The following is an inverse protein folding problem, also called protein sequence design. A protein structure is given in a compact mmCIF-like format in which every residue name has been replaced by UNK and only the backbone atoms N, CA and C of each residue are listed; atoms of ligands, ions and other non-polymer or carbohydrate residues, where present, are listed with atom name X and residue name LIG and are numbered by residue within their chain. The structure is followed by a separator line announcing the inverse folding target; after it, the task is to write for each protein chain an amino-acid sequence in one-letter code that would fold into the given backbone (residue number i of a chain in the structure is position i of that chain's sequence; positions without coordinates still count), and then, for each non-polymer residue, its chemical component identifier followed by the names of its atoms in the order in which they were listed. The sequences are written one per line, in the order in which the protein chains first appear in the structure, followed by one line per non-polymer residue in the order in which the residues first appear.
data_IF_718798812612
#
_entry.id   IF_718798812612
#
_cell.length_a   1.000
_cell.length_b   1.000
_cell.length_c   1.000
_cell.angle_alpha   90.00
_cell.angle_beta   90.00
_cell.angle_gamma   90.00
#
_symmetry.space_group_name_H-M   'P 1'
#
loop_
_entity.id
_entity.type
_entity.pdbx_description
1 polymer ?
#
# COMPACT_ATOMS: atom_id res chain seq x y z
N UNK A 1 -27.43 -30.40 16.26
CA UNK A 1 -26.64 -29.71 14.45
C UNK A 1 -25.36 -29.27 14.89
N UNK A 2 -24.57 -29.52 14.08
CA UNK A 2 -22.99 -29.46 14.02
C UNK A 2 -22.89 -28.14 13.00
N UNK A 3 -22.65 -27.07 13.75
CA UNK A 3 -22.42 -25.44 12.94
C UNK A 3 -21.18 -26.07 11.55
N UNK A 4 -21.63 -25.75 10.24
CA UNK A 4 -20.98 -26.25 9.01
C UNK A 4 -19.36 -24.98 9.61
N UNK A 5 -18.33 -25.78 9.26
CA UNK A 5 -17.04 -25.00 8.93
C UNK A 5 -16.95 -23.39 8.73
N UNK A 6 -18.08 -23.47 7.66
CA UNK A 6 -17.76 -21.85 7.51
C UNK A 6 -18.55 -20.82 8.42
N UNK A 7 -19.68 -22.07 9.51
CA UNK A 7 -20.32 -20.86 10.57
C UNK A 7 -18.85 -21.40 11.43
N UNK A 8 -18.54 -21.83 11.68
CA UNK A 8 -17.14 -22.33 12.80
C UNK A 8 -16.63 -20.40 12.83
N UNK A 9 -15.88 -20.59 10.93
CA UNK A 9 -15.01 -19.72 10.86
C UNK A 9 -15.24 -17.90 10.61
N UNK A 10 -16.81 -17.94 10.78
CA UNK A 10 -17.21 -16.89 10.85
C UNK A 10 -17.22 -16.59 12.46
N UNK A 11 -18.08 -17.21 13.27
CA UNK A 11 -18.33 -17.02 14.41
C UNK A 11 -16.12 -16.79 15.73
N UNK A 12 -15.64 -17.40 14.64
CA UNK A 12 -14.19 -17.76 15.86
C UNK A 12 -13.17 -16.59 14.73
N UNK A 13 -13.71 -15.86 14.06
CA UNK A 13 -12.97 -14.75 13.34
C UNK A 13 -12.12 -13.82 13.71
N UNK A 14 -10.73 -14.29 13.61
CA UNK A 14 -9.51 -13.79 14.09
C UNK A 14 -9.16 -14.40 15.32
N UNK A 15 -9.11 -15.44 15.64
CA UNK A 15 -8.88 -16.45 16.61
C UNK A 15 -7.70 -17.13 16.10
N UNK A 16 -8.07 -18.13 14.65
CA UNK A 16 -7.37 -18.60 14.16
C UNK A 16 -5.71 -18.27 13.95
N UNK A 17 -4.77 -18.65 14.25
CA UNK A 17 -3.26 -19.11 13.67
C UNK A 17 -3.04 -19.39 12.35
N UNK A 18 -2.62 -19.12 11.57
CA UNK A 18 -1.71 -19.47 10.31
C UNK A 18 -0.97 -20.16 10.81
N UNK A 19 -0.51 -21.88 10.49
CA UNK A 19 0.44 -22.29 10.71
C UNK A 19 1.37 -22.69 9.22
N UNK A 20 0.92 -22.59 8.33
CA UNK A 20 1.75 -23.14 7.37
C UNK A 20 1.43 -22.82 5.95
N UNK A 21 1.78 -22.72 5.04
CA UNK A 21 1.66 -23.34 3.38
C UNK A 21 2.30 -23.89 2.56
N UNK A 22 1.49 -24.70 2.05
CA UNK A 22 2.33 -26.12 0.88
C UNK A 22 1.55 -25.84 0.33
N UNK A 23 2.29 -26.95 -0.89
CA UNK A 23 1.94 -26.78 -2.14
C UNK A 23 1.13 -28.01 -2.11
N UNK A 24 -0.25 -27.44 -2.81
CA UNK A 24 -1.39 -28.78 -2.44
C UNK A 24 -2.56 -28.59 -3.64
N UNK A 25 -2.70 -29.49 -4.25
CA UNK A 25 -4.41 -29.44 -5.34
C UNK A 25 -5.40 -30.13 -3.77
N UNK A 26 -6.06 -29.73 -3.83
CA UNK A 26 -6.65 -29.94 -2.40
C UNK A 26 -8.53 -29.27 -2.52
N UNK A 27 -9.18 -29.56 -1.78
CA UNK A 27 -10.37 -29.02 -1.65
C UNK A 27 -10.79 -27.93 -0.49
N UNK A 28 -10.58 -26.91 -0.29
CA UNK A 28 -11.20 -25.80 1.05
C UNK A 28 -12.20 -26.37 1.45
N UNK A 29 -11.47 -26.50 2.91
CA UNK A 29 -12.63 -27.33 4.29
C UNK A 29 -13.26 -26.34 4.12
N UNK A 30 -13.74 -25.06 4.13
CA UNK A 30 -14.13 -24.14 4.42
C UNK A 30 -15.70 -23.70 3.44
N UNK A 31 -15.35 -23.83 2.44
CA UNK A 31 -16.16 -23.49 0.66
C UNK A 31 -15.80 -24.63 -0.35
N UNK A 32 -15.19 -25.49 0.22
CA UNK A 32 -15.20 -26.83 -0.98
C UNK A 32 -14.80 -26.54 -2.01
N UNK A 33 -14.51 -25.49 -2.49
CA UNK A 33 -13.64 -24.86 -3.44
C UNK A 33 -12.04 -25.61 -4.05
N UNK A 34 -11.86 -26.00 -5.11
CA UNK A 34 -10.86 -26.62 -5.03
C UNK A 34 -9.38 -25.33 -4.94
N UNK A 35 -8.72 -25.51 -4.48
CA UNK A 35 -7.24 -25.13 -4.32
C UNK A 35 -5.79 -25.58 -5.07
N UNK A 36 -5.60 -24.93 -5.84
CA UNK A 36 -4.63 -24.92 -6.65
C UNK A 36 -3.27 -24.32 -6.62
N UNK A 37 -2.69 -25.03 -6.43
CA UNK A 37 -1.10 -24.41 -6.32
C UNK A 37 -0.19 -24.41 -4.57
N UNK A 38 -1.29 -23.87 -3.73
CA UNK A 38 -1.01 -23.67 -2.62
C UNK A 38 -2.47 -23.64 -1.03
N UNK A 39 -1.92 -24.48 -0.43
CA UNK A 39 -3.10 -24.88 0.82
C UNK A 39 -2.51 -24.23 2.15
N UNK A 40 -3.53 -23.55 2.90
CA UNK A 40 -3.01 -22.78 3.86
C UNK A 40 -3.91 -23.57 5.08
N UNK A 41 -2.53 -23.64 6.16
CA UNK A 41 -3.17 -24.51 7.04
C UNK A 41 -3.01 -23.62 8.37
N UNK A 42 -4.59 -23.43 9.32
CA UNK A 42 -4.47 -22.58 10.19
C UNK A 42 -5.14 -23.47 11.42
N UNK A 43 -4.67 -23.13 12.28
CA UNK A 43 -5.07 -23.87 13.74
C UNK A 43 -6.10 -22.91 14.77
N UNK A 44 -6.74 -23.65 15.30
CA UNK A 44 -7.75 -22.81 16.63
C UNK A 44 -7.84 -23.52 18.00
N UNK A 45 -7.28 -23.22 19.01
CA UNK A 45 -7.56 -24.23 20.18
C UNK A 45 -8.43 -25.29 19.84
N UNK A 46 -9.67 -24.93 20.09
CA UNK A 46 -10.37 -25.80 20.69
C UNK A 46 -11.25 -26.55 18.88
N UNK A 47 -10.83 -25.90 18.18
CA UNK A 47 -11.60 -26.42 16.91
C UNK A 47 -10.65 -27.07 16.07
N UNK A 48 -9.39 -27.33 16.30
CA UNK A 48 -8.27 -28.00 15.48
C UNK A 48 -7.73 -27.22 14.03
N UNK A 49 -7.15 -28.09 13.47
CA UNK A 49 -6.62 -27.60 12.19
C UNK A 49 -7.20 -27.74 10.75
N UNK A 50 -7.22 -26.63 10.33
CA UNK A 50 -8.03 -26.54 9.07
C UNK A 50 -7.09 -26.02 7.43
N UNK A 51 -7.39 -26.57 6.83
CA UNK A 51 -6.49 -26.31 5.53
C UNK A 51 -7.44 -26.11 4.40
N UNK A 52 -7.03 -24.59 4.41
CA UNK A 52 -8.00 -23.85 3.70
C UNK A 52 -7.49 -23.26 2.64
N UNK A 53 -8.51 -22.55 1.36
CA UNK A 53 -7.93 -21.85 0.18
C UNK A 53 -7.23 -20.26 0.91
N UNK A 54 -6.61 -19.30 0.18
CA UNK A 54 -6.07 -18.29 0.68
C UNK A 54 -7.06 -17.86 1.15
N UNK A 55 -8.37 -16.86 0.58
CA UNK A 55 -9.38 -16.39 0.59
C UNK A 55 -10.06 -16.88 1.95
N UNK A 56 -10.19 -18.04 2.23
CA UNK A 56 -10.81 -18.57 3.05
C UNK A 56 -9.70 -18.44 4.57
N UNK A 57 -8.47 -19.10 4.23
CA UNK A 57 -7.49 -18.51 5.18
C UNK A 57 -6.85 -17.13 5.65
N UNK A 58 -7.26 -16.41 4.83
CA UNK A 58 -7.21 -14.49 5.11
C UNK A 58 -8.35 -14.35 6.26
N UNK A 59 -10.04 -14.46 5.97
CA UNK A 59 -10.55 -14.58 6.62
C UNK A 59 -11.09 -15.10 8.04
N UNK A 60 -10.34 -16.55 8.11
CA UNK A 60 -10.44 -16.85 9.48
C UNK A 60 -9.23 -16.21 10.18
N UNK A 61 -8.15 -16.03 9.88
CA UNK A 61 -6.84 -15.48 10.42
C UNK A 61 -6.43 -13.61 10.83
N UNK A 62 -7.07 -13.14 10.06
CA UNK A 62 -6.59 -12.01 9.61
C UNK A 62 -5.16 -11.40 8.92
N UNK A 63 -4.35 -12.88 9.03
CA UNK A 63 -2.77 -12.54 8.99
C UNK A 63 -2.48 -11.43 7.70
N UNK A 64 -3.09 -11.52 6.63
CA UNK A 64 -3.00 -10.72 5.83
C UNK A 64 -2.89 -8.93 5.94
N UNK A 65 -3.80 -8.93 6.93
CA UNK A 65 -4.29 -7.52 7.47
C UNK A 65 -3.47 -7.12 8.17
N UNK A 66 -2.49 -7.55 9.43
CA UNK A 66 -1.61 -6.87 10.12
C UNK A 66 -0.21 -6.42 9.68
N UNK A 67 0.63 -7.59 8.79
CA UNK A 67 1.44 -7.35 8.23
C UNK A 67 1.43 -6.45 6.89
N UNK A 68 0.28 -6.35 6.24
CA UNK A 68 -0.02 -5.29 5.60
C UNK A 68 -0.22 -4.09 5.69
N UNK A 69 -0.96 -3.76 6.93
CA UNK A 69 -1.18 -2.38 8.10
C UNK A 69 0.27 -2.50 8.29
N UNK A 70 1.08 -2.83 8.95
CA UNK A 70 2.21 -2.27 9.60
C UNK A 70 3.33 -1.88 8.41
N UNK A 71 3.28 -2.83 7.21
CA UNK A 71 4.03 -2.57 5.78
C UNK A 71 3.49 -1.02 5.69
N UNK A 72 2.29 -0.68 5.23
CA UNK A 72 2.02 0.60 4.77
C UNK A 72 1.95 1.54 5.77
N UNK A 73 1.87 1.61 6.90
CA UNK A 73 2.40 2.62 7.85
C UNK A 73 4.24 2.59 7.77
N UNK A 74 4.88 1.77 7.65
CA UNK A 74 6.04 1.72 7.84
C UNK A 74 6.21 2.69 6.46
N UNK A 75 5.64 2.38 5.19
CA UNK A 75 5.76 3.47 4.17
C UNK A 75 5.33 4.14 4.39
N UNK A 76 4.52 4.76 4.71
CA UNK A 76 3.55 5.70 5.13
C UNK A 76 4.87 6.37 6.03
N UNK A 77 5.27 6.35 6.74
CA UNK A 77 6.38 6.75 7.54
C UNK A 77 7.70 7.17 6.89
N UNK A 78 8.12 6.75 5.65
CA UNK A 78 8.89 7.12 5.06
C UNK A 78 8.94 7.57 4.08
N UNK A 79 7.60 7.86 3.72
CA UNK A 79 7.53 8.83 2.65
C UNK A 79 7.54 10.43 3.33
N UNK A 80 6.56 10.01 4.19
CA UNK A 80 6.94 11.44 4.96
C UNK A 80 7.93 11.89 5.68
N UNK A 81 8.70 11.35 6.15
CA UNK A 81 10.21 11.56 6.30
C UNK A 81 10.83 12.58 4.99
N UNK A 82 10.63 11.54 3.88
CA UNK A 82 10.98 11.92 2.52
C UNK A 82 10.68 13.06 2.15
N UNK A 83 9.55 13.10 2.16
CA UNK A 83 8.46 15.00 2.49
C UNK A 83 9.13 15.93 2.81
N UNK A 84 9.87 15.58 4.29
CA UNK A 84 10.30 16.55 5.12
C UNK A 84 11.66 17.16 4.22
N UNK A 85 12.50 15.88 3.97
CA UNK A 85 13.94 16.03 3.49
C UNK A 85 14.16 16.83 2.17
N UNK A 86 13.26 16.49 1.27
CA UNK A 86 13.14 17.43 -0.21
C UNK A 86 12.69 18.41 0.19
N UNK A 87 10.93 18.74 1.24
CA UNK A 87 11.01 20.07 0.89
C UNK A 87 11.21 20.56 1.78
N UNK A 88 12.65 20.43 2.88
CA UNK A 88 13.73 21.68 3.09
C UNK A 88 14.43 21.60 1.89
N UNK A 89 14.94 20.96 1.30
CA UNK A 89 15.71 21.31 0.50
C UNK A 89 15.41 21.52 -1.27
N UNK A 90 14.32 21.44 -1.20
CA UNK A 90 12.85 22.21 -2.57
C UNK A 90 11.58 22.84 -1.95
N UNK A 91 11.69 24.29 -1.53
CA UNK A 91 10.67 24.71 -0.45
C UNK A 91 9.63 24.73 -1.96
N UNK A 92 9.39 25.45 -3.22
CA UNK A 92 8.89 25.33 -3.90
C UNK A 92 8.15 24.62 -4.61
N UNK A 93 8.86 23.11 -4.47
CA UNK A 93 8.31 21.89 -4.68
C UNK A 93 7.07 21.37 -3.63
N UNK A 94 7.64 21.78 -2.42
CA UNK A 94 6.64 21.19 -1.67
C UNK A 94 5.84 22.10 -1.37
N UNK A 95 5.53 23.63 -1.61
CA UNK A 95 4.40 24.44 -1.88
C UNK A 95 3.46 24.20 -2.95
N UNK A 96 3.95 23.63 -4.12
CA UNK A 96 3.20 23.02 -4.74
C UNK A 96 2.28 21.51 -4.80
N UNK A 97 3.16 21.18 -3.80
CA UNK A 97 2.42 19.63 -3.56
C UNK A 97 1.54 20.29 -2.73
N UNK A 98 1.61 20.71 -1.96
CA UNK A 98 0.43 21.13 -0.58
C UNK A 98 -0.27 21.96 -1.08
N UNK A 99 -0.76 23.00 -1.88
CA UNK A 99 -1.74 23.39 -3.21
C UNK A 99 -2.27 22.47 -3.44
N UNK A 100 -1.90 21.24 -4.14
CA UNK A 100 -2.69 20.12 -4.85
C UNK A 100 -3.18 19.63 -4.12
N UNK A 101 -2.54 19.31 -3.20
CA UNK A 101 -3.46 18.00 -2.18
C UNK A 101 -4.94 18.64 -1.25
N UNK A 102 -4.45 20.32 -1.19
CA UNK A 102 -5.13 21.35 -0.60
C UNK A 102 -6.64 20.81 -1.30
N UNK A 103 -6.83 21.12 -2.78
CA UNK A 103 -7.21 21.15 -3.79
C UNK A 103 -7.87 20.43 -3.79
N UNK A 104 -7.34 18.78 -3.66
CA UNK A 104 -7.69 17.52 -4.28
C UNK A 104 -8.99 17.31 -2.82
N UNK A 105 -8.51 17.91 -1.56
CA UNK A 105 -9.50 18.16 -0.43
C UNK A 105 -10.74 18.16 -0.52
N UNK A 106 -10.45 19.69 -0.85
CA UNK A 106 -11.39 20.36 -1.12
C UNK A 106 -12.40 20.10 -2.09
N UNK A 107 -12.20 19.66 -3.66
CA UNK A 107 -12.63 18.29 -4.70
C UNK A 107 -13.14 17.11 -4.00
N UNK A 108 -12.59 16.56 -3.49
CA UNK A 108 -13.37 15.96 -2.58
C UNK A 108 -14.31 15.85 -1.87
N UNK A 109 -14.26 17.32 -1.27
CA UNK A 109 -15.40 17.08 -0.14
C UNK A 109 -16.67 17.53 -0.91
N UNK A 110 -16.49 18.53 -2.15
CA UNK A 110 -17.74 18.50 -2.96
C UNK A 110 -18.34 17.47 -3.39
N UNK A 111 -17.66 16.45 -3.48
CA UNK A 111 -17.82 15.06 -4.25
C UNK A 111 -17.73 15.03 -5.77
N UNK A 112 -16.53 15.60 -6.24
CA UNK A 112 -15.57 16.01 -7.53
C UNK A 112 -14.78 14.74 -7.36
N UNK A 113 -14.84 13.66 -8.54
CA UNK A 113 -13.91 12.77 -8.60
C UNK A 113 -12.36 13.48 -8.67
N UNK A 114 -11.49 12.33 -8.07
CA UNK A 114 -10.41 13.41 -7.65
C UNK A 114 -9.29 13.08 -9.39
N UNK A 115 -9.10 14.28 -9.79
CA UNK A 115 -8.35 14.57 -11.34
C UNK A 115 -6.68 14.74 -10.69
N UNK A 116 -5.49 13.82 -11.55
CA UNK A 116 -4.71 14.35 -11.67
C UNK A 116 -4.39 15.44 -11.95
N UNK A 117 -3.54 16.28 -11.55
CA UNK A 117 -3.27 17.25 -11.96
C UNK A 117 -2.17 17.60 -13.24
N UNK A 118 -2.66 18.03 -14.42
CA UNK A 118 -2.60 18.17 -15.70
C UNK A 118 -1.71 19.40 -16.79
N UNK A 119 -0.46 19.25 -16.65
CA UNK A 119 0.27 19.80 -17.79
C UNK A 119 0.41 21.47 -16.98
N UNK A 120 0.19 22.02 -16.34
CA UNK A 120 0.69 23.47 -15.89
C UNK A 120 2.07 23.08 -15.04
N UNK A 121 2.63 24.27 -14.77
CA UNK A 121 4.08 23.99 -13.90
C UNK A 121 3.96 23.88 -12.52
N UNK A 122 2.47 24.06 -11.72
CA UNK A 122 2.23 23.32 -10.45
C UNK A 122 2.00 22.01 -10.67
N UNK A 123 1.25 21.56 -11.14
CA UNK A 123 0.99 20.05 -11.76
C UNK A 123 2.19 19.35 -11.83
N UNK A 124 3.57 19.95 -13.06
CA UNK A 124 4.29 19.30 -12.85
C UNK A 124 5.39 19.20 -11.72
N UNK A 125 5.17 20.46 -11.13
CA UNK A 125 6.28 20.55 -9.61
C UNK A 125 5.46 19.55 -8.62
N UNK A 126 4.18 19.69 -8.30
CA UNK A 126 3.80 18.34 -7.65
C UNK A 126 3.92 17.23 -7.88
N UNK A 127 4.07 16.65 -9.35
CA UNK A 127 4.52 15.37 -9.49
C UNK A 127 5.66 15.29 -9.85
N UNK A 128 6.70 15.90 -9.55
CA UNK A 128 8.32 15.70 -8.85
C UNK A 128 8.43 15.54 -7.66
N UNK A 129 7.84 16.72 -6.85
CA UNK A 129 7.61 16.34 -5.69
C UNK A 129 7.14 14.79 -4.91
N UNK A 130 6.01 14.78 -6.00
CA UNK A 130 5.74 12.94 -5.70
C UNK A 130 6.81 11.90 -5.91
N UNK A 131 7.11 11.73 -6.75
CA UNK A 131 8.25 10.91 -7.63
C UNK A 131 8.97 10.98 -6.77
N UNK A 132 9.73 12.33 -6.54
CA UNK A 132 11.15 12.41 -5.60
C UNK A 132 10.84 11.50 -3.98
N UNK A 133 9.66 11.42 -4.03
CA UNK A 133 9.45 11.57 -2.28
C UNK A 133 8.78 9.46 -2.38
N UNK A 134 8.14 9.40 -2.85
CA UNK A 134 7.96 7.74 -3.27
C UNK A 134 8.87 6.88 -4.23
N UNK A 135 9.44 7.56 -4.99
CA UNK A 135 10.09 6.45 -5.96
C UNK A 135 11.57 6.07 -4.98
N UNK A 136 11.64 4.16 -4.88
CA UNK A 136 12.94 3.69 -4.15
C UNK A 136 13.59 4.06 -4.54
N UNK A 137 13.93 3.73 -5.52
CA UNK A 137 15.53 3.40 -6.39
C UNK A 137 16.45 4.98 -6.01
N UNK A 138 15.79 6.19 -6.11
CA UNK A 138 16.09 6.92 -5.97
C UNK A 138 16.62 7.68 -4.55
N UNK A 139 16.46 6.65 -3.22
CA UNK A 139 16.66 6.67 -1.94
C UNK A 139 17.74 5.16 -1.89
N UNK A 140 17.81 3.95 -2.40
CA UNK A 140 18.86 3.08 -2.34
C UNK A 140 19.78 3.75 -1.70
N UNK A 141 20.66 4.45 -1.80
CA UNK A 141 22.13 5.09 -1.51
C UNK A 141 21.73 6.47 -1.01
N UNK A 142 21.28 6.41 0.23
CA UNK A 142 21.31 8.12 0.86
C UNK A 142 22.16 8.57 0.68
N UNK A 143 23.55 8.81 1.02
CA UNK A 143 24.77 9.43 1.11
C UNK A 143 25.36 10.02 -0.56
N UNK A 144 24.61 9.09 -1.50
CA UNK A 144 24.47 9.30 -3.04
C UNK A 144 23.76 10.64 -3.38
N UNK A 145 22.60 11.03 -2.58
CA UNK A 145 21.81 11.53 -2.70
C UNK A 145 20.96 12.07 -4.38
N UNK A 146 20.75 10.53 -5.01
CA UNK A 146 20.52 10.80 -6.42
C UNK A 146 18.79 11.43 -6.20
N UNK A 147 17.96 11.16 -5.57
CA UNK A 147 16.71 12.45 -5.28
C UNK A 147 17.09 13.57 -5.36
N UNK A 148 18.36 14.27 -4.75
CA UNK A 148 18.60 15.77 -5.01
C UNK A 148 19.40 15.69 -6.91
N UNK A 149 19.96 15.35 -7.12
CA UNK A 149 20.14 14.90 -8.62
C UNK A 149 18.64 14.96 -9.34
N UNK A 150 17.99 14.09 -9.28
CA UNK A 150 17.04 13.53 -9.94
C UNK A 150 16.11 15.03 -10.09
N UNK A 151 16.00 15.31 -8.86
CA UNK A 151 14.75 16.89 -8.85
C UNK A 151 16.09 18.09 -9.53
N UNK A 152 17.03 18.67 -9.72
CA UNK A 152 17.94 19.23 -10.49
C UNK A 152 17.79 19.23 -11.94
N UNK A 153 18.01 18.05 -12.08
CA UNK A 153 17.78 17.96 -13.37
C UNK A 153 16.30 18.42 -14.28
N UNK A 154 15.28 17.06 -13.30
CA UNK A 154 13.84 17.59 -13.79
C UNK A 154 13.17 19.17 -13.78
N UNK A 155 13.99 19.82 -12.74
CA UNK A 155 13.43 21.04 -12.64
C UNK A 155 13.51 21.98 -13.81
N UNK A 156 15.07 21.79 -13.86
CA UNK A 156 15.66 22.90 -15.47
C UNK A 156 14.10 22.68 -16.60
N UNK A 157 14.05 21.23 -16.83
CA UNK A 157 13.33 21.27 -18.08
C UNK A 157 11.41 21.87 -17.79
N UNK A 158 11.77 22.67 -16.36
CA UNK A 158 10.41 22.93 -16.25
C UNK A 158 10.18 24.47 -16.91
N UNK A 159 11.62 25.36 -16.83
CA UNK A 159 11.70 26.91 -17.62
C UNK A 159 11.90 26.39 -19.28
N UNK A 160 12.10 25.59 -20.02
CA UNK A 160 12.11 25.33 -21.34
C UNK A 160 11.03 25.17 -22.07
N UNK A 161 9.96 25.11 -21.36
CA UNK A 161 8.63 24.99 -22.22
C UNK A 161 7.56 26.12 -21.85
N UNK A 162 8.37 27.70 -21.70
CA UNK A 162 7.23 28.96 -22.33
C UNK A 162 7.61 29.07 -23.65
N UNK A 163 6.70 28.89 -25.07
CA UNK A 163 6.52 29.12 -25.85
C UNK A 163 5.15 28.82 -26.56
#
# INVERSE_FOLDING_TARGET
MTATTRELLAATAGEWRLTGIVKADTACQCCTRRVRARAFHVTHPECGELELGRRCAVRATGWKQLERGARIAARVAEVKRRQEVVGAAFPALAEAYQAEEERGRQEQAAGFEPRYPGHDVQGRRFYLFQLATTEDFLWHDEAAEEWRAFVVERQAAFGTTAH
#
